data_IF_109143331754
#
_entry.id   IF_109143331754
#
_cell.length_a   1.000
_cell.length_b   1.000
_cell.length_c   1.000
_cell.angle_alpha   90.00
_cell.angle_beta   90.00
_cell.angle_gamma   90.00
#
_symmetry.space_group_name_H-M   'P 1'
#
loop_
_entity.id
_entity.type
_entity.pdbx_description
1 polymer ?
#
# COMPACT_ATOMS: atom_id res chain seq x y z
N UNK A 1 -5.70 8.15 -20.49
CA UNK A 1 -5.79 6.99 -19.88
C UNK A 1 -5.23 8.20 -18.44
N UNK A 2 -5.76 7.37 -17.03
CA UNK A 2 -6.06 7.93 -15.73
C UNK A 2 -4.73 7.07 -14.58
N UNK A 3 -3.83 7.04 -14.31
CA UNK A 3 -3.41 5.95 -13.10
C UNK A 3 -3.84 7.00 -11.73
N UNK A 4 -4.72 6.14 -10.97
CA UNK A 4 -5.43 6.26 -10.10
C UNK A 4 -5.41 6.14 -8.50
N UNK A 5 -4.78 6.66 -7.39
CA UNK A 5 -4.78 6.30 -5.79
C UNK A 5 -6.60 6.16 -5.53
N UNK A 6 -6.17 5.01 -4.91
CA UNK A 6 -7.74 4.45 -4.61
C UNK A 6 -8.14 5.35 -3.28
N UNK A 7 -6.77 5.63 -2.51
CA UNK A 7 -6.55 6.09 -1.12
C UNK A 7 -6.30 3.91 -0.30
N UNK A 8 -6.40 3.88 0.80
CA UNK A 8 -6.26 2.79 1.61
C UNK A 8 -7.61 2.90 2.60
N UNK A 9 -8.11 1.48 2.69
CA UNK A 9 -9.39 1.31 3.17
C UNK A 9 -10.48 2.04 2.79
N UNK A 10 -11.55 2.72 3.23
CA UNK A 10 -12.86 2.88 3.27
C UNK A 10 -12.66 3.69 1.68
N UNK A 11 -13.65 3.63 0.88
CA UNK A 11 -13.97 4.63 -0.15
C UNK A 11 -13.71 6.48 0.02
N UNK A 12 -13.89 7.00 1.16
CA UNK A 12 -14.17 8.25 1.33
C UNK A 12 -12.54 8.75 1.55
N UNK A 13 -11.61 7.41 1.48
CA UNK A 13 -10.25 8.47 1.46
C UNK A 13 -10.01 8.00 -0.05
N UNK A 14 -10.22 8.38 -1.33
CA UNK A 14 -10.02 8.55 -2.25
C UNK A 14 -10.48 9.93 -2.52
N UNK A 15 -9.52 10.57 -3.34
CA UNK A 15 -9.43 11.68 -3.72
C UNK A 15 -10.57 12.48 -4.69
N UNK A 16 -10.81 13.75 -4.31
CA UNK A 16 -12.04 14.15 -5.03
C UNK A 16 -11.47 14.40 -6.46
N UNK A 17 -10.40 14.04 -7.48
CA UNK A 17 -9.84 14.43 -8.80
C UNK A 17 -10.26 12.63 -8.89
N UNK A 18 -9.76 11.36 -8.06
CA UNK A 18 -10.08 10.24 -8.91
C UNK A 18 -11.15 9.79 -8.35
N UNK A 19 -11.86 10.51 -7.45
CA UNK A 19 -13.31 9.80 -7.72
C UNK A 19 -14.10 10.81 -9.14
N UNK A 20 -13.74 11.92 -9.28
CA UNK A 20 -14.55 12.68 -10.81
C UNK A 20 -14.04 11.63 -11.99
N UNK A 21 -12.78 11.06 -11.86
CA UNK A 21 -12.07 10.41 -13.67
C UNK A 21 -12.71 8.73 -13.46
N UNK A 22 -13.25 8.40 -12.11
CA UNK A 22 -13.72 6.69 -11.95
C UNK A 22 -15.25 7.34 -12.52
N UNK A 23 -16.25 8.66 -12.20
CA UNK A 23 -17.18 9.16 -12.85
C UNK A 23 -17.78 8.94 -14.67
N UNK A 24 -16.44 9.04 -14.64
CA UNK A 24 -16.35 9.63 -16.82
C UNK A 24 -15.81 7.91 -17.44
N UNK A 25 -15.85 7.39 -16.70
CA UNK A 25 -14.22 6.26 -17.22
C UNK A 25 -15.42 5.05 -18.32
N UNK A 26 -14.91 4.69 -19.12
CA UNK A 26 -15.46 3.89 -19.93
C UNK A 26 -14.88 1.94 -19.91
N UNK A 27 -13.61 2.42 -19.36
CA UNK A 27 -13.24 0.92 -18.62
C UNK A 27 -12.23 1.48 -17.27
N UNK A 28 -12.58 0.60 -16.21
CA UNK A 28 -12.46 0.57 -14.75
C UNK A 28 -11.62 -0.79 -14.47
N UNK A 29 -10.08 -0.79 -14.57
CA UNK A 29 -9.02 -1.57 -14.46
C UNK A 29 -8.87 -1.35 -12.41
N UNK A 30 -8.83 -2.56 -12.23
CA UNK A 30 -8.89 -1.83 -10.50
C UNK A 30 -7.94 -3.53 -9.81
N UNK A 31 -7.38 -2.87 -8.55
CA UNK A 31 -6.75 -4.17 -8.01
C UNK A 31 -7.52 -4.91 -6.76
N UNK A 32 -7.38 -5.56 -6.21
CA UNK A 32 -8.72 -6.28 -5.07
C UNK A 32 -8.32 -5.75 -3.63
N UNK A 33 -7.29 -4.49 -3.38
CA UNK A 33 -6.83 -3.78 -2.25
C UNK A 33 -7.79 -2.68 -2.40
N UNK A 34 -8.49 -2.18 -2.99
CA UNK A 34 -9.62 -1.29 -2.90
C UNK A 34 -11.01 -1.22 -2.51
N UNK A 35 -11.48 -0.53 -1.69
CA UNK A 35 -13.04 -0.91 -1.43
C UNK A 35 -14.07 -0.87 -2.56
N UNK A 36 -14.30 -1.50 -3.04
CA UNK A 36 -15.30 -2.23 -4.04
C UNK A 36 -16.94 -1.32 -4.00
N UNK A 37 -16.87 -0.37 -2.75
CA UNK A 37 -17.80 0.06 -3.04
C UNK A 37 -17.10 1.74 -4.13
N UNK A 38 -16.56 1.59 -4.52
CA UNK A 38 -16.00 2.88 -5.70
C UNK A 38 -15.88 2.32 -7.17
N UNK A 39 -16.26 1.12 -6.90
CA UNK A 39 -16.96 0.11 -8.24
C UNK A 39 -18.57 1.11 -8.97
N UNK A 40 -19.53 1.22 -7.79
CA UNK A 40 -20.35 2.07 -7.31
C UNK A 40 -20.46 3.12 -8.30
N UNK A 41 -18.81 4.19 -8.21
CA UNK A 41 -19.35 5.36 -9.36
C UNK A 41 -18.71 5.14 -10.39
N UNK A 42 -18.34 4.06 -11.08
CA UNK A 42 -18.39 4.50 -12.35
C UNK A 42 -19.78 3.90 -13.19
N UNK A 43 -20.06 4.54 -14.31
CA UNK A 43 -20.86 4.70 -15.19
C UNK A 43 -21.33 2.62 -15.09
N UNK A 44 -22.77 2.62 -15.46
CA UNK A 44 -23.26 1.06 -15.52
C UNK A 44 -22.55 0.75 -16.32
N UNK A 45 -22.52 1.67 -17.88
CA UNK A 45 -21.77 0.71 -19.08
C UNK A 45 -20.58 1.01 -18.57
N UNK A 46 -19.52 1.05 -18.07
CA UNK A 46 -18.12 0.72 -17.88
C UNK A 46 -17.94 -0.32 -17.72
N UNK A 47 -16.88 -0.99 -18.42
CA UNK A 47 -15.76 -2.62 -18.36
C UNK A 47 -15.20 -2.21 -17.03
N UNK A 48 -15.41 -3.57 -16.17
CA UNK A 48 -14.94 -3.32 -14.92
C UNK A 48 -14.27 -4.42 -14.97
N UNK A 49 -12.75 -4.25 -14.93
CA UNK A 49 -12.01 -5.44 -15.07
C UNK A 49 -10.99 -5.41 -13.65
N UNK A 50 -10.82 -6.54 -12.64
CA UNK A 50 -10.14 -7.26 -11.91
C UNK A 50 -8.87 -7.52 -11.95
N UNK A 51 -7.60 -7.12 -11.86
CA UNK A 51 -6.48 -7.66 -12.53
C UNK A 51 -5.84 -7.88 -10.44
N UNK A 52 -6.56 -7.60 -9.92
CA UNK A 52 -5.88 -7.98 -8.62
C UNK A 52 -6.16 -9.24 -7.99
N UNK A 53 -5.90 -10.08 -6.77
CA UNK A 53 -5.74 -11.58 -6.82
C UNK A 53 -7.08 -11.88 -6.01
N UNK A 54 -7.86 -13.08 -6.46
CA UNK A 54 -8.48 -13.50 -6.18
C UNK A 54 -8.83 -14.82 -5.73
N UNK A 55 -9.84 -15.13 -4.75
CA UNK A 55 -9.71 -16.13 -4.00
C UNK A 55 -9.65 -17.50 -5.10
N UNK A 56 -8.70 -18.32 -5.33
CA UNK A 56 -8.41 -19.41 -6.04
C UNK A 56 -7.88 -19.19 -7.21
N UNK A 57 -7.29 -17.48 -7.62
CA UNK A 57 -6.55 -17.22 -9.23
C UNK A 57 -5.09 -16.97 -8.72
N UNK A 58 -4.30 -17.28 -9.19
CA UNK A 58 -2.96 -15.92 -9.14
C UNK A 58 -3.41 -14.24 -9.76
N UNK A 59 -2.44 -13.63 -9.07
CA UNK A 59 -2.98 -12.41 -9.53
C UNK A 59 -2.25 -12.26 -11.04
N UNK A 60 -2.88 -11.30 -11.62
CA UNK A 60 -2.86 -11.19 -13.19
C UNK A 60 -0.78 -11.09 -13.20
N UNK A 61 0.03 -11.41 -14.07
CA UNK A 61 1.26 -10.92 -14.24
C UNK A 61 1.15 -9.58 -14.20
N UNK A 62 2.02 -8.58 -14.27
CA UNK A 62 2.26 -7.09 -14.21
C UNK A 62 2.13 -6.87 -16.17
N UNK A 63 3.12 -7.89 -16.66
CA UNK A 63 2.84 -7.65 -18.46
C UNK A 63 1.31 -7.82 -19.10
N UNK A 64 0.78 -8.93 -18.15
CA UNK A 64 -0.55 -8.96 -18.36
C UNK A 64 -1.17 -7.68 -18.43
N UNK A 65 -1.43 -7.24 -16.96
CA UNK A 65 -1.71 -5.57 -16.51
C UNK A 65 -1.38 -4.67 -17.84
N UNK A 66 -0.04 -4.26 -18.41
CA UNK A 66 0.24 -3.58 -18.62
C UNK A 66 -0.05 -3.43 -20.66
N UNK A 67 -0.32 -4.76 -21.21
CA UNK A 67 -1.08 -5.27 -22.07
C UNK A 67 -2.69 -4.84 -21.88
N UNK A 68 -3.62 -5.12 -21.02
CA UNK A 68 -4.57 -4.72 -20.74
C UNK A 68 -4.60 -3.16 -20.70
N UNK A 69 -3.91 -2.33 -20.08
CA UNK A 69 -4.14 -0.67 -20.12
C UNK A 69 -4.32 -0.12 -21.44
N UNK A 70 -2.51 -1.08 -22.61
CA UNK A 70 -2.59 -0.50 -23.57
C UNK A 70 -3.73 -0.52 -24.73
N UNK A 71 -3.98 -1.97 -24.59
CA UNK A 71 -5.17 -2.42 -25.61
C UNK A 71 -6.29 -1.59 -25.81
N UNK A 72 -6.94 -1.26 -24.15
CA UNK A 72 -8.17 -0.60 -23.74
C UNK A 72 -7.52 0.99 -24.47
N UNK A 73 -6.27 1.41 -24.01
CA UNK A 73 -6.27 2.78 -24.30
C UNK A 73 -6.38 3.22 -26.01
N UNK A 74 -5.47 2.19 -26.91
CA UNK A 74 -5.77 2.08 -27.90
C UNK A 74 -7.07 2.09 -28.94
N UNK A 75 -8.16 1.14 -27.81
CA UNK A 75 -9.40 1.29 -28.78
C UNK A 75 -10.28 2.70 -28.56
N UNK A 76 -9.47 3.85 -28.25
CA UNK A 76 -9.77 5.38 -27.85
C UNK A 76 -10.84 5.12 -26.94
N UNK A 77 -10.65 4.09 -25.18
CA UNK A 77 -11.35 4.41 -24.25
C UNK A 77 -10.58 5.04 -23.20
N UNK A 78 -12.19 5.74 -22.47
CA UNK A 78 -11.65 6.53 -21.39
C UNK A 78 -11.00 5.19 -20.31
N UNK A 79 -9.94 5.09 -19.73
CA UNK A 79 -8.98 4.18 -18.89
C UNK A 79 -9.13 4.77 -17.66
N UNK A 80 -9.79 4.39 -16.58
CA UNK A 80 -8.77 4.40 -15.03
C UNK A 80 -8.34 3.19 -15.05
N UNK A 81 -7.39 3.30 -14.48
CA UNK A 81 -6.49 2.64 -13.71
C UNK A 81 -6.34 2.47 -12.18
N UNK A 82 -7.18 1.55 -11.14
CA UNK A 82 -7.25 2.34 -9.86
C UNK A 82 -6.78 1.59 -9.12
N UNK A 83 -5.50 2.04 -8.18
CA UNK A 83 -4.37 1.03 -7.39
C UNK A 83 -4.82 1.58 -6.03
N UNK A 84 -5.11 0.40 -5.47
CA UNK A 84 -4.99 0.67 -3.57
C UNK A 84 -3.85 1.58 -3.21
N UNK A 85 -3.78 2.59 -2.40
CA UNK A 85 -3.04 3.58 -1.82
C UNK A 85 -2.84 4.33 -2.57
N UNK A 86 -1.62 4.66 -3.03
CA UNK A 86 -0.93 5.52 -4.11
C UNK A 86 -0.11 4.52 -4.99
N UNK A 87 -0.28 5.55 -6.13
CA UNK A 87 -0.02 4.95 -7.23
C UNK A 87 1.62 4.17 -6.98
N UNK A 88 2.16 5.03 -6.95
CA UNK A 88 3.79 4.90 -6.49
C UNK A 88 4.72 4.44 -5.26
N UNK A 89 3.57 4.35 -4.47
CA UNK A 89 4.36 3.92 -3.15
C UNK A 89 3.99 2.21 -2.96
N UNK A 90 5.16 1.46 -3.60
CA UNK A 90 5.44 0.28 -3.86
C UNK A 90 4.03 -0.37 -4.79
N UNK A 91 3.50 0.59 -5.45
CA UNK A 91 2.29 -0.12 -5.78
C UNK A 91 2.45 -0.50 -7.78
N UNK A 92 4.00 -0.41 -8.17
CA UNK A 92 4.78 -0.68 -9.44
C UNK A 92 3.70 0.13 -10.54
N UNK A 93 2.90 1.46 -10.42
CA UNK A 93 2.60 2.57 -10.94
C UNK A 93 3.75 2.96 -12.30
N UNK A 94 5.19 2.98 -11.45
CA UNK A 94 6.41 3.41 -12.22
C UNK A 94 6.10 2.48 -13.79
N UNK A 95 6.56 1.26 -13.35
CA UNK A 95 6.19 0.39 -14.56
C UNK A 95 5.11 0.31 -15.39
N UNK A 96 4.01 0.38 -15.07
CA UNK A 96 2.82 1.25 -15.82
C UNK A 96 2.66 2.10 -16.37
N UNK A 97 3.36 3.09 -16.23
CA UNK A 97 3.83 4.67 -16.73
C UNK A 97 4.79 4.29 -17.97
N UNK A 98 6.18 3.46 -17.61
CA UNK A 98 7.01 3.26 -18.55
C UNK A 98 6.09 2.69 -20.19
N UNK A 99 5.25 1.89 -19.89
CA UNK A 99 4.78 1.10 -20.60
C UNK A 99 3.44 1.54 -21.38
N UNK A 100 3.05 2.69 -21.09
CA UNK A 100 2.37 3.57 -21.88
C UNK A 100 3.07 4.73 -22.31
N UNK A 101 4.22 4.95 -22.09
CA UNK A 101 5.57 6.20 -22.58
C UNK A 101 5.89 5.29 -23.93
N UNK A 102 5.91 3.66 -23.79
CA UNK A 102 6.46 2.86 -24.95
C UNK A 102 5.53 2.73 -26.09
N UNK A 103 4.41 2.96 -26.04
CA UNK A 103 3.06 2.74 -26.78
C UNK A 103 2.69 4.23 -26.85
N UNK A 104 3.01 5.29 -26.51
CA UNK A 104 3.25 6.58 -27.17
C UNK A 104 1.60 6.92 -26.66
N UNK A 105 1.05 6.01 -25.18
CA UNK A 105 -0.60 6.48 -24.81
C UNK A 105 -0.45 7.50 -24.29
N UNK A 106 -1.28 8.96 -23.83
CA UNK A 106 -1.18 9.65 -22.65
C UNK A 106 -1.42 9.47 -21.88
N UNK A 107 -1.06 9.89 -20.49
CA UNK A 107 -2.17 9.70 -19.01
C UNK A 107 -1.92 11.08 -18.49
N UNK A 108 -2.90 10.71 -17.29
CA UNK A 108 -2.35 11.67 -16.39
C UNK A 108 -2.30 10.74 -14.48
N UNK A 109 -1.80 11.14 -13.85
CA UNK A 109 -1.28 10.57 -12.87
C UNK A 109 -2.17 11.40 -11.23
N UNK A 110 -3.00 10.73 -10.59
CA UNK A 110 -3.74 11.01 -9.68
C UNK A 110 -3.19 10.78 -8.13
N UNK A 111 -2.40 11.14 -7.46
CA UNK A 111 -2.22 10.76 -6.31
C UNK A 111 -2.79 10.19 -5.13
N UNK A 112 -3.00 9.10 -4.10
CA UNK A 112 -3.69 8.80 -3.43
C UNK A 112 -3.12 8.35 -2.07
N UNK A 113 -4.21 8.24 -1.19
CA UNK A 113 -3.62 8.04 0.21
C UNK A 113 -3.06 7.36 0.25
N UNK A 114 -1.53 7.05 0.63
CA UNK A 114 -0.81 6.09 0.97
C UNK A 114 -1.00 5.51 2.60
N UNK A 115 -1.39 4.10 2.45
CA UNK A 115 -1.37 3.51 3.57
C UNK A 115 -0.23 3.21 5.05
N UNK A 116 0.97 4.00 4.22
CA UNK A 116 2.16 4.22 5.10
C UNK A 116 2.02 5.76 5.91
N UNK A 117 1.11 6.44 5.81
CA UNK A 117 0.79 7.27 6.05
C UNK A 117 -0.71 7.43 7.02
N UNK A 118 -1.52 7.03 6.29
CA UNK A 118 -2.98 6.87 6.72
C UNK A 118 -3.20 6.08 7.91
N UNK A 119 -2.79 4.92 7.37
CA UNK A 119 -2.50 3.93 8.49
C UNK A 119 -2.58 3.77 9.76
N UNK A 120 -1.40 4.66 10.02
CA UNK A 120 -0.50 4.77 11.33
C UNK A 120 -1.25 6.07 12.26
N UNK A 121 -1.95 6.89 11.26
CA UNK A 121 -2.61 8.42 11.64
C UNK A 121 -4.21 7.92 12.63
N UNK A 122 -4.84 6.94 11.28
CA UNK A 122 -5.74 6.63 11.97
C UNK A 122 -6.09 5.45 13.34
N UNK A 123 -4.68 4.95 13.77
CA UNK A 123 -4.49 4.17 14.64
C UNK A 123 -3.90 5.64 15.84
N UNK A 124 -3.94 6.65 15.68
CA UNK A 124 -3.20 7.47 16.52
C UNK A 124 -2.18 7.64 16.53
N UNK A 125 -1.48 7.27 16.11
CA UNK A 125 0.15 7.07 15.50
C UNK A 125 1.08 8.49 14.61
N UNK A 126 1.10 9.24 15.11
CA UNK A 126 2.02 10.05 14.05
C UNK A 126 3.40 9.68 13.74
N UNK A 127 3.54 9.80 12.10
CA UNK A 127 4.80 9.28 11.69
C UNK A 127 5.55 10.25 11.92
N UNK A 128 5.22 11.56 12.54
CA UNK A 128 6.47 12.69 12.76
C UNK A 128 6.05 13.01 13.87
N UNK A 129 6.99 13.60 14.65
CA UNK A 129 7.20 14.31 15.62
C UNK A 129 8.09 15.54 16.27
N UNK A 130 7.80 16.17 16.08
CA UNK A 130 8.76 17.50 16.63
C UNK A 130 10.09 17.03 17.31
N UNK A 131 9.51 16.47 18.46
CA UNK A 131 11.05 16.55 19.53
C UNK A 131 11.48 15.02 19.44
N UNK A 132 10.81 13.81 18.97
CA UNK A 132 10.95 12.32 19.15
C UNK A 132 11.57 12.15 17.60
N UNK A 133 10.67 12.33 16.17
CA UNK A 133 10.84 11.68 15.26
C UNK A 133 10.80 12.59 14.13
N UNK A 134 12.00 13.32 13.32
CA UNK A 134 12.20 14.08 12.32
C UNK A 134 12.08 13.75 10.70
N UNK A 135 12.15 12.21 10.42
CA UNK A 135 11.92 11.47 9.22
C UNK A 135 11.11 10.06 9.88
N UNK A 136 10.85 9.92 8.46
CA UNK A 136 9.99 8.79 8.06
C UNK A 136 10.56 7.88 7.31
N UNK A 137 10.64 6.45 7.09
CA UNK A 137 11.47 5.73 6.36
C UNK A 137 10.31 4.60 6.51
N UNK A 138 10.19 4.58 4.63
CA UNK A 138 8.77 3.78 4.36
C UNK A 138 9.42 2.95 3.62
N UNK A 139 9.17 1.59 3.97
CA UNK A 139 10.19 0.26 3.39
C UNK A 139 8.94 -0.78 3.31
N UNK A 140 9.67 -1.54 1.97
CA UNK A 140 8.80 -3.03 1.61
C UNK A 140 9.41 -3.77 2.59
N UNK A 141 8.47 -4.74 3.60
CA UNK A 141 8.84 -5.22 4.45
C UNK A 141 9.43 -7.05 3.50
N UNK A 142 8.99 -6.82 1.78
CA UNK A 142 8.82 -7.91 1.34
C UNK A 142 9.64 -7.84 -0.14
N UNK A 143 10.60 -8.59 -0.89
CA UNK A 143 11.16 -8.16 -2.06
C UNK A 143 10.77 -9.22 -2.97
N UNK A 144 10.74 -9.57 -4.41
CA UNK A 144 10.38 -9.87 -5.19
C UNK A 144 11.11 -11.68 -5.08
N UNK A 145 12.01 -11.89 -4.39
CA UNK A 145 12.85 -12.93 -3.65
C UNK A 145 12.44 -13.24 -2.54
N UNK A 146 11.41 -13.06 -1.96
CA UNK A 146 10.91 -13.59 -0.67
C UNK A 146 11.90 -13.06 0.75
N UNK A 147 12.89 -11.76 0.20
CA UNK A 147 13.66 -11.68 1.56
C UNK A 147 13.42 -10.29 1.98
N UNK A 148 14.12 -9.48 2.87
CA UNK A 148 14.30 -8.46 3.12
C UNK A 148 15.40 -7.45 2.30
N UNK A 149 14.62 -6.31 2.13
CA UNK A 149 15.63 -5.23 1.17
C UNK A 149 16.81 -5.04 2.32
N UNK A 150 18.23 -4.99 1.28
CA UNK A 150 19.62 -5.27 1.93
C UNK A 150 19.86 -3.88 3.02
N UNK A 151 18.59 -2.61 3.13
CA UNK A 151 19.02 -1.40 3.45
C UNK A 151 18.35 -1.79 5.02
N UNK A 152 17.74 -2.27 5.26
CA UNK A 152 17.10 -2.57 6.67
C UNK A 152 18.06 -2.54 8.04
N UNK A 153 19.52 -2.99 7.44
CA UNK A 153 20.31 -2.56 8.31
C UNK A 153 20.63 -1.22 8.76
N UNK A 154 20.65 -0.46 7.43
CA UNK A 154 20.80 1.30 7.92
C UNK A 154 19.33 1.50 8.44
N UNK A 155 18.08 0.94 8.69
CA UNK A 155 16.95 1.32 8.99
C UNK A 155 16.93 1.45 10.79
N UNK A 156 18.21 0.26 11.01
CA UNK A 156 18.33 0.41 12.60
C UNK A 156 18.64 1.60 12.95
N UNK A 157 19.88 1.83 12.75
CA UNK A 157 20.77 3.27 13.00
C UNK A 157 19.70 4.43 12.98
N UNK A 158 18.93 4.70 12.64
CA UNK A 158 17.97 5.93 12.24
C UNK A 158 17.12 6.37 13.60
N UNK A 159 17.19 7.36 13.79
CA UNK A 159 16.13 7.59 14.96
C UNK A 159 15.03 8.38 13.94
N UNK A 160 14.53 8.15 12.93
CA UNK A 160 13.24 8.21 12.31
C UNK A 160 12.50 6.79 12.58
N UNK A 161 10.78 7.42 12.59
CA UNK A 161 9.76 6.38 11.90
C UNK A 161 10.45 5.36 11.27
N UNK A 162 10.01 4.24 11.15
CA UNK A 162 9.62 3.07 10.43
C UNK A 162 8.64 2.57 10.08
N UNK A 163 8.27 2.47 8.55
CA UNK A 163 6.81 2.04 8.41
C UNK A 163 7.25 1.19 7.43
N UNK A 164 6.87 0.00 7.72
CA UNK A 164 7.21 -1.34 6.78
C UNK A 164 5.70 -1.75 6.32
N UNK A 165 5.63 -1.96 4.75
CA UNK A 165 4.83 -2.30 4.24
C UNK A 165 4.90 -3.47 3.38
N UNK A 166 3.68 -4.16 3.91
CA UNK A 166 3.70 -5.89 3.33
C UNK A 166 5.05 -7.09 4.07
N UNK A 167 5.06 -6.62 5.04
CA UNK A 167 5.91 -6.79 6.47
C UNK A 167 5.44 -7.59 7.40
N UNK A 168 4.26 -8.26 6.99
CA UNK A 168 3.22 -9.26 8.57
C UNK A 168 4.25 -10.08 8.49
N UNK A 169 4.00 -11.05 7.02
CA UNK A 169 4.61 -12.63 7.10
C UNK A 169 6.39 -12.40 7.27
N UNK A 170 7.34 -11.16 6.89
CA UNK A 170 8.89 -11.44 7.30
C UNK A 170 8.54 -10.76 9.29
N UNK A 171 7.64 -10.47 9.55
CA UNK A 171 7.68 -9.17 10.94
C UNK A 171 8.89 -10.18 11.83
N UNK A 172 9.35 -11.25 12.12
CA UNK A 172 10.10 -11.67 12.97
C UNK A 172 11.52 -11.55 12.37
N UNK A 173 12.06 -11.67 11.50
CA UNK A 173 13.03 -11.13 10.34
C UNK A 173 13.73 -9.39 10.25
N UNK A 174 12.27 -9.04 9.91
CA UNK A 174 12.44 -7.25 10.53
C UNK A 174 12.94 -7.22 11.91
N UNK A 175 12.24 -7.81 12.99
CA UNK A 175 12.52 -7.45 14.31
C UNK A 175 14.11 -7.91 14.45
N UNK A 176 14.24 -9.42 14.61
CA UNK A 176 15.80 -9.50 14.13
C UNK A 176 16.72 -8.62 13.70
N UNK A 177 16.52 -8.31 12.52
CA UNK A 177 17.60 -7.28 11.76
C UNK A 177 17.58 -6.57 12.52
N UNK A 178 16.23 -5.97 12.82
CA UNK A 178 16.29 -4.07 13.73
C UNK A 178 17.49 -4.51 14.52
N UNK A 179 17.11 -5.25 15.81
CA UNK A 179 17.92 -5.63 17.32
C UNK A 179 19.29 -5.89 16.65
N UNK A 180 19.33 -6.77 16.00
CA UNK A 180 21.18 -7.36 15.38
C UNK A 180 21.53 -6.17 15.15
N UNK A 181 21.19 -4.91 14.45
CA UNK A 181 21.94 -3.61 13.87
C UNK A 181 21.70 -2.54 14.61
N UNK A 182 21.39 -3.08 16.24
CA UNK A 182 21.33 -1.67 17.10
C UNK A 182 19.90 -1.23 17.61
N UNK A 183 19.22 -1.51 17.17
CA UNK A 183 17.51 -1.25 17.16
C UNK A 183 17.74 -1.62 18.83
N UNK A 184 17.06 -0.67 19.86
CA UNK A 184 16.81 -1.09 20.99
C UNK A 184 15.58 -1.88 21.16
N UNK A 185 15.54 -3.55 21.89
CA UNK A 185 14.55 -4.14 22.45
C UNK A 185 13.65 -3.54 22.39
N UNK A 186 13.35 -2.19 23.34
CA UNK A 186 12.16 -1.75 23.71
C UNK A 186 11.60 -0.58 22.56
N UNK A 187 12.33 -0.54 21.78
CA UNK A 187 11.85 0.16 20.84
C UNK A 187 10.53 -0.24 20.81
N UNK A 188 9.14 0.91 21.07
CA UNK A 188 7.94 0.69 20.13
C UNK A 188 7.21 0.13 18.92
N UNK A 189 6.65 -0.70 18.63
CA UNK A 189 5.82 -1.01 17.89
C UNK A 189 4.82 -1.42 18.07
N UNK A 190 4.14 -0.75 16.99
CA UNK A 190 2.37 -1.32 16.24
C UNK A 190 2.03 -1.89 14.95
N UNK A 191 1.70 -2.71 14.92
CA UNK A 191 0.87 -3.74 13.76
C UNK A 191 -0.58 -3.27 14.00
N UNK A 192 -0.96 -2.50 12.21
CA UNK A 192 -2.12 -2.38 12.40
C UNK A 192 -2.74 -2.67 10.79
N UNK A 193 -3.37 -3.81 11.35
CA UNK A 193 -4.32 -4.44 10.31
C UNK A 193 -5.65 -3.90 9.76
N UNK A 194 -6.14 -3.98 8.64
CA UNK A 194 -7.20 -3.43 8.00
C UNK A 194 -7.60 -2.13 8.37
N UNK A 195 -6.03 -1.45 8.63
CA UNK A 195 -6.29 0.28 8.89
C UNK A 195 -7.31 0.89 7.72
N UNK A 196 -7.90 1.84 8.24
CA UNK A 196 -9.09 2.47 7.42
C UNK A 196 -10.35 1.89 6.97
N UNK A 197 -10.71 0.01 7.58
CA UNK A 197 -12.09 -0.05 7.28
C UNK A 197 -12.42 -0.64 8.77
N UNK A 198 -14.12 -0.66 8.30
CA UNK A 198 -14.65 -1.06 9.68
C UNK A 198 -13.98 -2.16 10.52
N UNK A 199 -13.08 -3.08 10.32
CA UNK A 199 -12.45 -4.53 10.67
C UNK A 199 -11.05 -4.13 11.54
N UNK A 200 -10.90 -2.47 11.32
CA UNK A 200 -9.57 -3.12 12.27
C UNK A 200 -8.80 -3.20 13.01
N UNK A 201 -7.89 -4.07 13.49
CA UNK A 201 -6.78 -3.85 14.72
C UNK A 201 -5.78 -3.36 14.72
N UNK A 202 -5.33 -3.19 15.76
CA UNK A 202 -3.81 -2.37 16.44
C UNK A 202 -3.51 -3.04 17.48
N UNK A 203 -2.04 -3.65 16.71
CA UNK A 203 -1.51 -4.44 18.37
C UNK A 203 -0.42 -3.85 18.77
N UNK A 204 0.01 -3.33 19.61
CA UNK A 204 0.71 -2.59 20.40
C UNK A 204 2.11 -3.39 21.05
N UNK A 205 3.50 -3.31 21.09
CA UNK A 205 4.42 -4.01 21.78
C UNK A 205 5.38 -3.56 21.94
N UNK A 206 6.91 -3.85 22.02
CA UNK A 206 7.86 -3.36 21.91
C UNK A 206 8.74 -4.55 20.79
N UNK A 207 9.94 -4.33 19.94
CA UNK A 207 10.59 -5.19 18.99
C UNK A 207 10.85 -6.28 20.04
N UNK A 208 11.19 -6.76 21.02
CA UNK A 208 11.07 -7.57 22.14
C UNK A 208 9.64 -8.98 21.96
N UNK A 209 8.53 -7.89 22.09
CA UNK A 209 7.32 -8.43 22.02
C UNK A 209 6.66 -8.82 21.27
N UNK A 210 6.67 -7.97 20.09
CA UNK A 210 5.76 -7.86 19.04
C UNK A 210 5.22 -8.58 18.22
N UNK A 211 5.93 -9.83 18.31
CA UNK A 211 5.90 -11.00 17.49
C UNK A 211 4.83 -11.84 18.25
N UNK A 212 5.07 -11.88 19.43
CA UNK A 212 3.91 -12.67 20.03
C UNK A 212 2.49 -12.26 20.11
N UNK A 213 2.60 -11.08 20.73
CA UNK A 213 1.44 -10.44 20.60
C UNK A 213 0.44 -10.02 19.08
N UNK A 214 1.36 -10.43 18.06
CA UNK A 214 0.78 -11.12 16.35
C UNK A 214 0.04 -11.92 16.39
N UNK A 215 0.59 -12.53 16.69
CA UNK A 215 0.36 -14.28 17.00
C UNK A 215 -0.79 -14.70 17.75
N UNK A 216 -0.75 -14.16 19.08
CA UNK A 216 -1.94 -14.29 20.06
C UNK A 216 -3.29 -13.58 19.06
N UNK A 217 -3.07 -12.09 18.55
CA UNK A 217 -4.14 -11.55 18.47
C UNK A 217 -4.72 -11.99 16.88
N UNK A 218 -4.30 -13.06 16.65
CA UNK A 218 -4.21 -13.67 14.87
C UNK A 218 -4.51 -12.47 13.97
N UNK A 219 -3.53 -11.72 13.67
CA UNK A 219 -3.53 -10.57 12.88
C UNK A 219 -2.91 -11.29 11.38
N UNK A 220 -3.89 -10.76 10.26
CA UNK A 220 -4.16 -10.83 9.25
C UNK A 220 -4.01 -10.05 8.58
N UNK A 221 -3.34 -10.16 6.84
CA UNK A 221 -3.11 -9.20 6.54
C UNK A 221 -4.45 -8.91 5.18
N UNK A 222 -4.36 -7.24 5.35
CA UNK A 222 -3.38 -6.10 4.77
C UNK A 222 -2.88 -6.05 6.13
N UNK A 223 -1.68 -5.59 6.26
CA UNK A 223 -1.27 -4.73 7.52
C UNK A 223 -0.07 -3.80 7.42
N UNK A 224 -0.06 -2.94 8.21
CA UNK A 224 1.18 -1.61 8.54
C UNK A 224 1.89 -2.20 9.57
N UNK A 225 3.23 -2.02 9.65
CA UNK A 225 4.24 -2.28 10.89
C UNK A 225 4.64 -0.70 11.05
N UNK A 226 4.86 -0.07 12.33
CA UNK A 226 5.10 1.36 12.59
C UNK A 226 5.82 0.84 14.10
N UNK A 227 7.62 0.93 13.98
CA UNK A 227 8.58 0.87 14.55
C UNK A 227 8.80 2.55 14.94
N UNK A 228 8.23 2.49 16.02
CA UNK A 228 8.90 4.62 16.41
C UNK A 228 9.55 4.76 18.13
N UNK A 229 9.90 5.49 18.09
CA UNK A 229 10.14 6.38 19.70
C UNK A 229 9.18 6.56 20.49
N UNK A 230 7.84 6.33 20.30
CA UNK A 230 6.98 7.11 20.96
C UNK A 230 5.44 6.12 20.18
N UNK A 231 5.01 5.39 21.20
CA UNK A 231 3.44 4.97 20.46
C UNK A 231 2.61 4.82 22.09
#
# INVERSE_FOLDING_TARGET
>A
MYIVGAGCGDFDLITMRGAEYIRHCDVLVYDSLIDVSLLGFAPETAEKICVGKRSGRHSEKQENINEILVEKAREGKTVVRLKGGDPFVFGRGGEEIETLKSADIPFDIVPGISSSIAVPELAGIPVTHRNLSRSVHIITGHTAQDTLPENIKKCAETDGTLVFLMGLRNLPDIVENLIRNGKSEDTPVAVVSNGACAKNQTVRGTLSTICENVKSAEVVPPAVIVAVSYT
#
